data_IF_829400523502
#
_entry.id   IF_829400523502
#
_cell.length_a   1.000
_cell.length_b   1.000
_cell.length_c   1.000
_cell.angle_alpha   90.00
_cell.angle_beta   90.00
_cell.angle_gamma   90.00
#
_symmetry.space_group_name_H-M   'P 1'
#
loop_
_entity.id
_entity.type
_entity.pdbx_description
1 polymer ?
#
# COMPACT_ATOMS: atom_id res chain seq x y z
N UNK A 1 6.97 12.83 -90.73
CA UNK A 1 7.95 11.97 -90.85
C UNK A 1 7.28 11.72 -89.57
N UNK A 2 7.46 10.50 -89.61
CA UNK A 2 6.29 9.62 -88.73
C UNK A 2 7.34 8.68 -87.23
N UNK A 3 6.82 8.81 -86.04
CA UNK A 3 7.45 8.22 -84.71
C UNK A 3 6.45 7.94 -84.10
N UNK A 4 6.01 6.17 -84.15
CA UNK A 4 5.41 5.34 -83.21
C UNK A 4 5.28 5.11 -81.82
N UNK A 5 4.81 5.47 -80.91
CA UNK A 5 4.73 5.29 -79.88
C UNK A 5 4.12 4.00 -79.13
N UNK A 6 4.77 3.27 -78.91
CA UNK A 6 4.27 1.63 -78.44
C UNK A 6 4.10 1.86 -77.04
N UNK A 7 2.68 1.95 -76.71
CA UNK A 7 2.03 1.49 -75.26
C UNK A 7 2.65 0.24 -74.42
N UNK A 8 3.28 -0.32 -73.50
CA UNK A 8 3.35 -1.31 -72.68
C UNK A 8 2.39 -0.97 -71.58
N UNK A 9 1.49 -1.68 -71.06
CA UNK A 9 0.81 -1.89 -69.65
C UNK A 9 1.35 -3.30 -69.19
N UNK A 10 2.11 -3.22 -67.77
CA UNK A 10 2.17 -4.05 -67.06
C UNK A 10 1.16 -4.05 -65.59
N UNK A 11 0.41 -4.57 -65.69
CA UNK A 11 -0.47 -4.49 -64.24
C UNK A 11 0.26 -5.06 -63.22
N UNK A 12 0.64 -4.68 -62.15
CA UNK A 12 1.12 -5.09 -61.01
C UNK A 12 -0.04 -5.41 -60.02
N UNK A 13 -0.32 -6.86 -59.73
CA UNK A 13 -1.03 -6.91 -58.90
C UNK A 13 -0.34 -6.74 -57.23
N UNK A 14 -0.84 -6.13 -56.53
CA UNK A 14 -0.85 -5.76 -55.14
C UNK A 14 -1.05 -7.07 -54.01
N UNK A 15 -0.53 -7.77 -53.84
CA UNK A 15 -0.99 -8.92 -53.21
C UNK A 15 -0.84 -8.03 -51.65
N UNK A 16 -1.91 -7.72 -50.75
CA UNK A 16 -1.90 -7.66 -49.54
C UNK A 16 -2.15 -8.77 -48.75
N UNK A 17 -1.09 -8.96 -48.25
CA UNK A 17 -0.15 -9.72 -47.18
C UNK A 17 -0.95 -8.97 -45.63
N UNK A 18 -1.90 -9.52 -44.89
CA UNK A 18 -2.37 -9.45 -44.00
C UNK A 18 -1.11 -10.35 -42.62
N UNK A 19 -0.28 -9.10 -42.62
CA UNK A 19 -0.12 -9.60 -41.52
C UNK A 19 -0.76 -9.71 -40.20
N UNK A 20 -1.00 -10.98 -39.50
CA UNK A 20 -1.69 -11.13 -38.43
C UNK A 20 -0.47 -11.11 -37.79
N UNK A 21 0.02 -9.79 -36.83
CA UNK A 21 0.47 -9.90 -35.51
C UNK A 21 -0.17 -10.65 -34.45
N UNK A 22 0.63 -12.17 -33.76
CA UNK A 22 -0.32 -12.61 -32.96
C UNK A 22 0.42 -11.97 -31.57
N UNK A 23 -0.44 -11.06 -31.04
CA UNK A 23 -0.25 -10.16 -29.79
C UNK A 23 -0.02 -11.42 -28.74
N UNK A 24 0.85 -12.02 -28.76
CA UNK A 24 1.28 -12.84 -27.44
C UNK A 24 0.89 -11.77 -26.30
N UNK A 25 0.86 -12.56 -25.15
CA UNK A 25 0.79 -11.51 -23.66
C UNK A 25 1.78 -11.01 -23.70
N UNK A 26 1.92 -9.58 -23.59
CA UNK A 26 2.65 -9.03 -23.72
C UNK A 26 3.38 -8.75 -22.77
N UNK A 27 4.84 -8.95 -22.45
CA UNK A 27 5.74 -8.35 -21.62
C UNK A 27 5.58 -6.82 -20.73
N UNK A 28 5.15 -6.70 -20.34
CA UNK A 28 5.02 -5.35 -19.81
C UNK A 28 6.13 -4.76 -19.47
N UNK A 29 6.60 -4.67 -20.26
CA UNK A 29 8.18 -3.27 -20.17
C UNK A 29 7.32 -2.33 -18.79
N UNK A 30 7.80 -2.72 -17.77
CA UNK A 30 8.00 -1.60 -16.86
C UNK A 30 8.31 -0.04 -17.26
N UNK A 31 6.94 0.58 -17.81
CA UNK A 31 7.33 1.66 -18.34
C UNK A 31 7.87 2.95 -17.18
N UNK A 32 8.57 3.56 -17.27
CA UNK A 32 9.29 4.62 -16.53
C UNK A 32 8.31 6.01 -16.57
N UNK A 33 8.07 6.05 -15.31
CA UNK A 33 6.66 6.37 -15.36
C UNK A 33 5.88 6.91 -14.62
N UNK A 34 5.91 8.11 -13.85
CA UNK A 34 4.89 8.92 -12.96
C UNK A 34 3.73 8.00 -12.20
N UNK A 35 3.80 7.59 -11.22
CA UNK A 35 2.31 6.85 -9.80
C UNK A 35 2.30 7.60 -8.98
N UNK A 36 0.90 7.97 -8.80
CA UNK A 36 0.44 8.04 -8.09
C UNK A 36 0.49 7.30 -6.48
N UNK A 37 0.31 7.80 -5.51
CA UNK A 37 0.58 6.78 -4.31
C UNK A 37 -0.38 5.95 -3.96
N UNK A 38 -1.97 6.16 -4.91
CA UNK A 38 -2.99 5.29 -4.54
C UNK A 38 -3.27 4.91 -5.69
N UNK A 39 -4.28 3.83 -5.82
CA UNK A 39 -5.10 3.75 -7.13
C UNK A 39 -6.53 4.07 -6.36
N UNK A 40 -7.41 4.24 -7.74
CA UNK A 40 -8.60 4.62 -7.43
C UNK A 40 -8.97 3.10 -8.45
N UNK A 41 -9.96 1.85 -7.77
CA UNK A 41 -10.15 1.18 -8.69
C UNK A 41 -11.05 0.89 -8.93
N UNK A 42 -12.40 1.22 -7.67
CA UNK A 42 -14.05 1.73 -8.20
C UNK A 42 -14.58 3.17 -7.69
N UNK A 43 -15.48 3.40 -8.58
CA UNK A 43 -16.33 4.38 -8.52
C UNK A 43 -17.58 4.14 -8.05
N UNK A 44 -18.37 5.09 -7.70
CA UNK A 44 -19.65 4.98 -7.04
C UNK A 44 -19.77 3.23 -7.41
N UNK A 45 -19.36 2.44 -6.73
CA UNK A 45 -20.06 0.76 -6.64
C UNK A 45 -21.69 0.62 -6.14
N UNK A 46 -22.16 -0.09 -6.61
CA UNK A 46 -23.60 -0.37 -6.55
C UNK A 46 -23.67 -0.88 -4.88
N UNK A 47 -24.77 -0.84 -4.46
CA UNK A 47 -25.21 -1.51 -3.47
C UNK A 47 -24.66 -0.55 -2.04
N UNK A 48 -25.18 -0.99 -0.47
CA UNK A 48 -24.33 -0.08 0.30
C UNK A 48 -22.99 -0.14 0.85
N UNK A 49 -22.52 0.30 1.43
CA UNK A 49 -21.03 -0.26 2.38
C UNK A 49 -20.76 -1.06 2.60
N UNK A 50 -21.43 -1.53 3.52
CA UNK A 50 -21.40 -3.40 4.14
C UNK A 50 -21.32 -4.12 2.82
N UNK A 51 -22.21 -3.84 1.57
CA UNK A 51 -22.13 -4.93 0.82
C UNK A 51 -21.33 -4.51 0.03
N UNK A 52 -21.04 -3.42 -0.35
CA UNK A 52 -19.32 -3.48 -1.12
C UNK A 52 -18.22 -4.06 -0.46
N UNK A 53 -18.48 -4.18 1.10
CA UNK A 53 -17.19 -4.43 1.99
C UNK A 53 -16.97 -5.98 1.88
N UNK A 54 -18.31 -6.14 1.66
CA UNK A 54 -18.66 -7.71 1.82
C UNK A 54 -18.31 -8.45 0.98
N UNK A 55 -18.53 -7.68 -0.50
CA UNK A 55 -18.32 -8.58 -1.78
C UNK A 55 -16.52 -8.53 -2.38
N UNK A 56 -16.13 -7.07 -1.49
CA UNK A 56 -14.51 -7.12 -1.82
C UNK A 56 -13.78 -8.47 -1.29
N UNK A 57 -14.14 -8.18 -0.26
CA UNK A 57 -13.48 -9.70 0.92
C UNK A 57 -14.21 -11.01 -0.06
N UNK A 58 -15.18 -11.61 -0.37
CA UNK A 58 -15.17 -11.94 -1.16
C UNK A 58 -14.49 -12.45 -2.88
N UNK A 59 -14.48 -11.42 -3.18
CA UNK A 59 -13.38 -10.98 -4.28
C UNK A 59 -12.07 -11.51 -4.04
N UNK A 60 -11.90 -11.13 -2.77
CA UNK A 60 -10.10 -11.20 -2.16
C UNK A 60 -10.11 -12.61 -2.66
N UNK A 61 -10.80 -13.33 -1.64
CA UNK A 61 -10.87 -14.93 -1.51
C UNK A 61 -11.24 -15.98 -2.57
N UNK A 62 -11.87 -15.09 -3.31
CA UNK A 62 -12.07 -15.91 -5.25
C UNK A 62 -10.90 -15.85 -6.30
N UNK A 63 -10.18 -14.23 -5.83
CA UNK A 63 -8.65 -14.35 -6.74
C UNK A 63 -7.93 -15.06 -5.89
N UNK A 64 -7.87 -15.60 -5.22
CA UNK A 64 -6.57 -16.55 -3.88
C UNK A 64 -6.23 -15.72 -3.10
N UNK A 65 -6.28 -14.65 -2.43
CA UNK A 65 -6.15 -14.07 -1.47
C UNK A 65 -6.60 -14.11 -0.64
N UNK A 66 -5.59 -13.88 0.95
CA UNK A 66 -6.61 -14.34 2.09
C UNK A 66 -6.22 -12.81 2.87
N UNK A 67 -7.82 -12.60 3.47
CA UNK A 67 -7.83 -11.62 4.16
C UNK A 67 -7.09 -11.67 5.67
N UNK A 68 -6.26 -10.76 5.95
CA UNK A 68 -5.70 -10.59 7.30
C UNK A 68 -6.00 -9.86 7.90
N UNK A 69 -6.54 -8.64 7.44
CA UNK A 69 -7.13 -7.28 8.24
C UNK A 69 -8.12 -7.36 7.62
N UNK A 70 -9.31 -7.05 8.30
CA UNK A 70 -11.14 -6.82 7.78
C UNK A 70 -11.59 -6.10 9.04
N UNK A 71 -11.31 -4.22 8.80
CA UNK A 71 -11.71 -3.23 10.19
C UNK A 71 -12.36 -2.08 9.43
N UNK A 72 -13.40 -1.54 10.40
CA UNK A 72 -13.89 -0.43 9.93
C UNK A 72 -12.46 0.82 10.93
N UNK A 73 -12.17 1.87 9.92
CA UNK A 73 -11.51 2.44 9.96
C UNK A 73 -11.53 4.03 10.72
N UNK A 74 -11.12 4.83 11.67
CA UNK A 74 -11.50 5.44 12.48
C UNK A 74 -11.18 6.82 11.63
N UNK A 75 -12.79 7.57 11.70
CA UNK A 75 -12.78 8.50 10.81
C UNK A 75 -13.01 10.35 12.03
N UNK A 76 -12.94 11.18 11.50
CA UNK A 76 -13.10 12.37 12.21
C UNK A 76 -14.55 12.93 12.34
N UNK A 77 -15.10 12.69 13.33
CA UNK A 77 -16.32 12.35 13.84
C UNK A 77 -16.59 14.00 13.47
N UNK A 78 -16.30 15.65 13.79
CA UNK A 78 -16.35 16.70 13.57
C UNK A 78 -16.57 17.33 12.17
N UNK A 79 -16.12 16.82 11.51
CA UNK A 79 -15.67 16.84 9.63
C UNK A 79 -16.05 15.64 8.87
N UNK A 80 -16.51 14.46 9.08
CA UNK A 80 -17.07 13.14 8.17
C UNK A 80 -18.02 13.03 9.04
N UNK A 81 -19.06 12.41 7.98
CA UNK A 81 -20.25 11.96 8.38
C UNK A 81 -20.20 10.52 7.67
N UNK A 82 -19.14 10.19 6.84
CA UNK A 82 -18.87 8.92 5.99
C UNK A 82 -17.81 7.96 6.56
N UNK A 83 -18.23 7.33 6.03
CA UNK A 83 -17.48 5.16 6.39
C UNK A 83 -16.02 5.61 5.60
N UNK A 84 -15.44 4.87 6.30
CA UNK A 84 -14.13 3.96 5.88
C UNK A 84 -13.77 2.72 6.21
N UNK A 85 -13.48 1.63 5.71
CA UNK A 85 -13.25 0.42 5.41
C UNK A 85 -11.77 0.09 5.26
N UNK A 86 -10.74 -0.82 6.09
CA UNK A 86 -9.49 -1.56 5.75
C UNK A 86 -9.64 -3.20 5.22
N UNK A 87 -9.05 -3.31 4.27
CA UNK A 87 -9.01 -4.43 4.01
C UNK A 87 -7.28 -4.69 3.60
N UNK A 88 -6.64 -5.60 4.18
CA UNK A 88 -5.65 -6.11 3.55
C UNK A 88 -4.83 -7.82 3.45
N UNK A 89 -4.50 -7.97 2.43
CA UNK A 89 -4.51 -9.37 1.57
C UNK A 89 -3.28 -9.89 1.43
N UNK A 90 -3.21 -11.16 1.33
CA UNK A 90 -1.90 -11.54 1.01
C UNK A 90 -1.97 -12.64 -0.20
N UNK A 91 -1.21 -13.43 -0.69
CA UNK A 91 -1.12 -14.74 -1.38
C UNK A 91 0.28 -15.50 -1.28
N UNK A 92 0.46 -16.46 -0.80
CA UNK A 92 2.03 -16.88 -0.96
C UNK A 92 2.48 -16.33 -2.15
N UNK A 93 1.90 -16.51 -3.54
CA UNK A 93 3.00 -15.99 -4.65
C UNK A 93 3.44 -14.83 -4.38
N UNK A 94 2.72 -13.77 -4.11
CA UNK A 94 3.26 -12.81 -3.68
C UNK A 94 4.32 -12.34 -2.38
N UNK A 95 3.84 -13.16 -1.63
CA UNK A 95 4.95 -13.20 -0.68
C UNK A 95 6.25 -14.02 -0.49
N UNK A 96 6.17 -14.91 -1.31
CA UNK A 96 7.34 -15.65 -1.94
C UNK A 96 8.11 -14.59 -2.94
N UNK A 97 7.45 -13.91 -3.81
CA UNK A 97 8.27 -12.77 -4.73
C UNK A 97 8.98 -11.84 -3.90
N UNK A 98 8.09 -11.12 -2.54
CA UNK A 98 8.55 -10.08 -2.07
C UNK A 98 9.78 -10.45 -1.45
N UNK A 99 9.89 -11.72 -0.61
CA UNK A 99 10.57 -12.24 0.60
C UNK A 99 11.83 -12.96 -0.20
N UNK A 100 11.73 -12.89 -1.64
CA UNK A 100 12.99 -12.97 -2.39
C UNK A 100 14.01 -11.94 -2.80
N UNK A 101 13.65 -10.96 -1.81
CA UNK A 101 14.33 -9.67 -1.88
C UNK A 101 15.14 -9.64 -0.52
N UNK A 102 14.70 -10.47 0.59
CA UNK A 102 15.26 -10.49 2.02
C UNK A 102 13.91 -9.73 2.79
N UNK A 103 14.28 -10.52 4.18
CA UNK A 103 13.26 -10.10 4.85
C UNK A 103 12.87 -8.55 4.86
N UNK A 104 13.77 -8.17 4.84
CA UNK A 104 13.28 -6.33 5.04
C UNK A 104 11.95 -5.79 4.06
N UNK A 105 12.26 -6.42 2.85
CA UNK A 105 11.06 -6.48 1.66
C UNK A 105 9.80 -6.66 2.76
N UNK A 106 9.49 -7.74 3.21
CA UNK A 106 8.39 -7.36 4.08
C UNK A 106 7.29 -6.47 4.34
N UNK A 107 7.94 -5.16 4.34
CA UNK A 107 7.50 -3.57 4.84
C UNK A 107 6.50 -3.54 3.26
N UNK A 108 6.67 -4.22 1.99
CA UNK A 108 5.86 -4.19 0.72
C UNK A 108 4.30 -5.30 0.86
N UNK A 109 3.97 -5.81 2.16
CA UNK A 109 3.43 -6.83 2.60
C UNK A 109 2.53 -6.03 3.57
N UNK A 110 1.43 -6.21 3.75
CA UNK A 110 0.13 -6.83 3.35
C UNK A 110 0.35 -6.12 1.93
N UNK A 111 -1.13 -6.45 1.18
CA UNK A 111 -1.42 -5.70 -0.07
C UNK A 111 -2.41 -5.20 0.57
N UNK A 112 -3.20 -3.80 0.34
CA UNK A 112 -3.75 -2.77 1.71
C UNK A 112 -5.23 -2.16 0.31
N UNK A 113 -6.33 -2.44 0.38
CA UNK A 113 -7.74 -1.88 -0.05
C UNK A 113 -8.30 -0.78 1.12
N UNK A 114 -8.82 -0.29 0.63
CA UNK A 114 -9.85 1.34 1.12
C UNK A 114 -10.84 0.97 0.72
N UNK A 115 -11.99 0.76 1.54
CA UNK A 115 -13.12 1.23 1.09
C UNK A 115 -13.93 2.57 1.94
N UNK A 116 -14.27 3.92 1.15
CA UNK A 116 -14.89 4.55 1.65
C UNK A 116 -16.09 5.68 0.65
N UNK A 117 -17.14 6.36 2.12
CA UNK A 117 -18.13 6.84 1.00
C UNK A 117 -17.54 8.42 0.99
N UNK A 118 -18.47 8.99 -0.33
CA UNK A 118 -18.83 10.41 -0.63
C UNK A 118 -19.93 10.86 -0.79
N UNK A 119 -20.12 11.96 -1.01
CA UNK A 119 -21.86 12.39 -1.53
C UNK A 119 -22.06 11.65 -2.90
N UNK A 120 -21.17 10.82 -3.60
CA UNK A 120 -21.33 10.11 -5.08
C UNK A 120 -21.50 8.88 -5.08
N UNK A 121 -21.25 8.87 -3.53
CA UNK A 121 -21.21 6.79 -3.06
C UNK A 121 -20.56 6.06 -2.44
N UNK A 122 -20.01 5.17 -2.69
CA UNK A 122 -19.23 4.39 -2.30
C UNK A 122 -17.96 3.84 -3.25
N UNK A 123 -16.40 3.77 -2.72
CA UNK A 123 -15.54 4.08 -3.34
C UNK A 123 -14.37 2.40 -2.47
N UNK A 124 -13.79 1.98 -3.97
CA UNK A 124 -12.37 1.41 -3.95
C UNK A 124 -11.26 1.85 -3.96
N UNK A 125 -10.41 2.41 -3.40
CA UNK A 125 -9.20 2.70 -3.29
C UNK A 125 -8.43 1.40 -3.05
N UNK A 126 -7.22 1.29 -3.68
CA UNK A 126 -5.54 0.45 -3.07
C UNK A 126 -4.49 1.73 -2.72
N UNK A 127 -3.31 1.42 -1.85
CA UNK A 127 -2.01 1.78 -1.84
C UNK A 127 -1.22 1.07 -3.33
N UNK A 128 -0.97 2.15 -4.25
CA UNK A 128 -0.49 1.47 -5.58
C UNK A 128 0.98 0.87 -5.22
N UNK A 129 1.04 -0.44 -5.41
CA UNK A 129 2.21 -1.42 -5.64
C UNK A 129 3.69 -0.94 -6.64
N UNK A 130 3.19 -0.17 -7.62
CA UNK A 130 4.05 0.24 -8.22
C UNK A 130 4.36 1.54 -7.71
N UNK A 131 4.03 2.10 -6.67
CA UNK A 131 4.71 3.24 -5.78
C UNK A 131 5.23 2.62 -4.55
N UNK A 132 4.94 1.62 -4.43
CA UNK A 132 5.34 1.05 -2.94
C UNK A 132 6.60 0.44 -2.86
N UNK A 133 6.29 -0.80 -4.16
CA UNK A 133 7.68 -1.51 -4.01
C UNK A 133 8.79 -1.02 -4.55
N UNK A 134 8.56 0.09 -5.30
CA UNK A 134 9.63 1.11 -5.90
C UNK A 134 10.81 1.48 -5.01
N UNK A 135 9.85 1.86 -3.71
CA UNK A 135 10.19 2.68 -2.57
C UNK A 135 11.23 1.43 -1.50
N UNK A 136 10.13 0.46 -1.74
CA UNK A 136 10.61 -0.46 -0.50
C UNK A 136 11.46 -1.77 -0.97
N UNK A 137 11.60 -2.19 -2.51
CA UNK A 137 12.64 -2.98 -2.59
C UNK A 137 13.42 -2.24 -4.11
N UNK A 138 12.88 -2.05 -5.26
CA UNK A 138 13.16 -1.68 -6.28
C UNK A 138 12.76 -1.52 -7.71
N UNK A 139 12.56 -0.88 -8.28
CA UNK A 139 11.94 -0.26 -9.26
C UNK A 139 12.33 -0.95 -10.57
N UNK A 140 13.37 -1.62 -10.61
CA UNK A 140 14.14 -2.46 -11.89
C UNK A 140 13.86 -3.69 -11.57
N UNK A 141 14.67 -4.00 -10.53
CA UNK A 141 14.25 -5.83 -10.19
C UNK A 141 12.79 -6.36 -9.40
N UNK A 142 12.04 -5.27 -9.00
CA UNK A 142 10.44 -6.08 -9.23
C UNK A 142 9.64 -5.48 -9.26
N UNK A 143 10.03 -5.00 -11.27
CA UNK A 143 9.05 -4.27 -11.93
C UNK A 143 7.40 -5.31 -12.02
N UNK A 144 7.92 -6.74 -12.13
CA UNK A 144 6.96 -7.74 -13.00
C UNK A 144 6.05 -7.98 -11.37
N UNK A 145 6.84 -8.21 -10.51
CA UNK A 145 5.99 -8.14 -9.04
C UNK A 145 4.97 -7.09 -8.89
N UNK A 146 5.57 -6.01 -8.84
CA UNK A 146 4.30 -4.57 -8.79
C UNK A 146 3.55 -5.11 -10.01
N UNK A 147 3.44 -4.78 -10.84
CA UNK A 147 2.68 -5.11 -12.26
C UNK A 147 1.45 -6.34 -11.57
N UNK A 148 2.20 -7.40 -11.42
CA UNK A 148 1.62 -8.65 -11.13
C UNK A 148 0.54 -8.21 -10.02
N UNK A 149 0.59 -7.71 -8.65
CA UNK A 149 0.07 -7.17 -7.81
C UNK A 149 -1.06 -5.81 -8.24
N UNK A 150 -0.61 -4.89 -9.18
CA UNK A 150 -1.80 -4.43 -9.67
C UNK A 150 -2.90 -5.06 -10.38
N UNK A 151 -2.39 -6.27 -11.07
CA UNK A 151 -3.31 -7.22 -11.77
C UNK A 151 -4.03 -7.99 -10.70
N UNK A 152 -3.64 -8.15 -9.83
CA UNK A 152 -4.77 -9.10 -8.68
C UNK A 152 -5.32 -7.74 -7.90
N UNK A 153 -4.92 -6.45 -7.15
CA UNK A 153 -5.85 -5.97 -7.10
C UNK A 153 -7.01 -5.12 -8.20
N UNK A 154 -6.61 -5.66 -9.56
CA UNK A 154 -8.18 -5.70 -10.55
C UNK A 154 -8.55 -6.48 -10.34
N UNK A 155 -8.26 -7.78 -10.15
CA UNK A 155 -8.65 -9.51 -10.44
C UNK A 155 -9.91 -9.16 -8.55
N UNK A 156 -9.47 -8.78 -7.86
CA UNK A 156 -10.10 -8.86 -6.33
C UNK A 156 -11.37 -7.71 -6.71
N UNK A 157 -11.03 -7.05 -7.51
CA UNK A 157 -12.25 -5.72 -7.92
C UNK A 157 -12.96 -6.18 -8.79
N UNK A 158 -13.23 -7.11 -9.67
CA UNK A 158 -13.82 -7.88 -10.67
C UNK A 158 -14.64 -7.84 -10.73
N UNK A 159 -15.87 -8.18 -9.28
CA UNK A 159 -17.32 -8.16 -8.96
C UNK A 159 -17.86 -6.83 -9.33
N UNK A 160 -16.99 -5.89 -9.31
CA UNK A 160 -17.57 -4.34 -9.71
C UNK A 160 -16.98 -3.92 -11.26
N UNK A 161 -16.81 -4.27 -12.30
CA UNK A 161 -16.55 -4.59 -13.73
C UNK A 161 -17.44 -2.81 -14.47
N UNK A 162 -18.38 -2.82 -14.14
CA UNK A 162 -19.33 -1.66 -14.70
C UNK A 162 -18.50 -0.55 -14.29
N UNK A 163 -17.99 -0.67 -12.80
CA UNK A 163 -17.84 0.45 -12.01
C UNK A 163 -16.41 0.40 -11.34
N UNK A 164 -15.33 -0.27 -12.19
CA UNK A 164 -13.99 -0.22 -12.26
C UNK A 164 -13.66 1.28 -13.36
N UNK A 165 -12.67 1.61 -12.27
CA UNK A 165 -11.78 3.07 -12.97
C UNK A 165 -10.23 2.55 -13.02
N UNK A 166 -9.49 3.44 -14.03
CA UNK A 166 -8.16 3.18 -14.17
C UNK A 166 -7.68 4.86 -13.96
N UNK A 167 -7.31 5.11 -12.52
CA UNK A 167 -7.22 6.71 -11.96
C UNK A 167 -6.38 6.40 -10.64
N UNK A 168 -5.23 7.68 -10.63
CA UNK A 168 -4.56 7.42 -9.64
C UNK A 168 -4.70 8.71 -8.59
N UNK A 169 -4.31 8.69 -7.76
CA UNK A 169 -4.13 9.60 -6.96
C UNK A 169 -3.02 9.68 -5.80
N UNK A 170 -2.76 11.13 -4.94
CA UNK A 170 -1.93 11.37 -3.97
C UNK A 170 -0.72 11.70 -5.29
N UNK A 171 0.10 12.02 -4.26
CA UNK A 171 1.51 13.11 -5.44
C UNK A 171 2.38 11.77 -6.12
N UNK A 172 2.21 11.84 -7.15
CA UNK A 172 2.87 11.16 -8.32
C UNK A 172 3.96 11.86 -8.35
N UNK A 173 4.57 9.98 -8.65
CA UNK A 173 6.44 9.98 -8.44
C UNK A 173 6.88 9.45 -9.60
N UNK A 174 7.87 10.27 -10.01
CA UNK A 174 8.58 9.19 -11.40
C UNK A 174 9.51 8.46 -10.97
N UNK A 175 10.13 8.63 -9.33
CA UNK A 175 10.92 7.26 -8.65
C UNK A 175 10.55 7.09 -7.49
N UNK A 176 11.48 5.87 -6.76
CA UNK A 176 10.87 5.88 -5.56
C UNK A 176 11.00 7.14 -4.46
N UNK A 177 10.71 6.80 -3.55
CA UNK A 177 10.35 8.07 -2.26
C UNK A 177 11.52 8.85 -1.85
N UNK A 178 12.75 8.18 -2.40
CA UNK A 178 14.46 8.21 -1.38
C UNK A 178 14.90 9.84 -1.89
N UNK A 179 14.53 10.21 -3.54
CA UNK A 179 15.02 11.34 -4.15
C UNK A 179 14.69 12.84 -3.78
N UNK A 180 13.57 12.89 -3.54
CA UNK A 180 12.94 14.31 -3.92
C UNK A 180 12.41 15.00 -3.31
N UNK A 181 11.94 14.69 -2.09
CA UNK A 181 11.52 15.01 -0.79
C UNK A 181 12.49 15.31 0.13
N UNK A 182 12.36 16.70 0.97
CA UNK A 182 13.34 17.07 2.00
C UNK A 182 14.37 16.44 2.29
N UNK A 183 14.92 16.41 1.23
CA UNK A 183 16.36 15.53 1.07
C UNK A 183 17.59 15.34 2.56
N UNK A 184 16.88 16.32 3.60
CA UNK A 184 18.31 16.32 5.03
C UNK A 184 17.46 15.31 6.03
N UNK A 185 15.62 15.34 5.79
CA UNK A 185 15.37 14.64 7.21
C UNK A 185 14.30 13.46 7.24
N UNK A 186 14.08 13.32 5.50
CA UNK A 186 13.44 12.26 5.03
C UNK A 186 14.12 11.64 4.26
N UNK A 187 15.00 11.98 3.57
CA UNK A 187 15.49 11.57 2.27
C UNK A 187 16.77 10.43 2.83
N UNK A 188 17.02 9.34 1.49
CA UNK A 188 17.68 8.25 1.68
C UNK A 188 17.36 6.94 1.51
N UNK A 189 18.24 5.79 1.22
CA UNK A 189 17.80 4.38 0.69
C UNK A 189 16.49 3.69 2.28
N UNK A 190 15.95 3.11 1.52
CA UNK A 190 14.70 2.47 2.43
C UNK A 190 15.41 2.01 3.48
N UNK A 191 16.37 1.43 3.65
CA UNK A 191 16.90 0.29 4.75
C UNK A 191 17.44 1.06 5.69
N UNK A 192 17.74 3.05 4.85
CA UNK A 192 18.24 3.59 6.10
C UNK A 192 17.07 4.19 6.71
N UNK A 193 15.56 3.89 6.54
CA UNK A 193 14.82 4.19 7.46
C UNK A 193 13.57 3.35 7.71
N UNK A 194 14.12 2.08 8.13
CA UNK A 194 14.18 0.91 8.70
C UNK A 194 14.47 1.14 9.71
N UNK A 195 13.78 1.31 11.05
CA UNK A 195 14.33 1.52 12.66
C UNK A 195 14.31 0.29 13.48
N UNK A 196 15.22 -0.49 14.23
CA UNK A 196 14.90 -1.61 15.24
C UNK A 196 14.22 -0.74 16.36
N UNK A 197 13.29 -1.38 17.28
CA UNK A 197 12.18 -0.92 17.97
C UNK A 197 13.08 -1.85 19.49
N UNK A 198 13.25 -2.94 18.89
CA UNK A 198 13.61 -3.60 20.41
C UNK A 198 14.34 -5.11 19.22
N UNK A 199 15.35 -5.71 20.50
CA UNK A 199 16.12 -6.88 19.86
C UNK A 199 16.34 -7.35 21.10
N UNK A 200 15.82 -8.89 21.10
CA UNK A 200 15.67 -10.12 22.49
C UNK A 200 16.31 -10.96 21.87
N UNK A 201 17.19 -11.87 22.53
CA UNK A 201 18.04 -13.49 22.52
C UNK A 201 16.54 -14.55 21.80
N UNK A 202 17.43 -14.71 20.73
CA UNK A 202 16.21 -15.88 19.74
C UNK A 202 15.51 -16.75 20.89
N UNK A 203 16.27 -17.34 21.88
CA UNK A 203 16.17 -18.30 22.76
C UNK A 203 15.14 -17.61 23.60
N UNK A 204 14.81 -16.93 24.15
CA UNK A 204 14.07 -15.83 25.31
C UNK A 204 13.02 -16.28 25.49
N UNK A 205 12.24 -16.46 24.29
CA UNK A 205 10.56 -16.67 24.31
C UNK A 205 10.65 -17.93 23.38
N UNK A 206 11.78 -18.66 22.82
CA UNK A 206 11.68 -20.22 21.99
C UNK A 206 11.41 -19.62 20.67
N UNK A 207 11.77 -18.62 20.00
CA UNK A 207 12.28 -18.57 18.79
C UNK A 207 11.12 -17.56 18.15
N UNK A 208 11.34 -16.85 17.00
CA UNK A 208 11.00 -15.90 16.00
C UNK A 208 9.23 -15.59 16.11
N UNK A 209 8.63 -17.09 15.77
CA UNK A 209 6.80 -16.99 16.24
C UNK A 209 6.90 -16.50 17.65
N UNK A 210 7.12 -17.18 18.35
CA UNK A 210 6.76 -17.56 19.77
C UNK A 210 7.05 -15.94 20.21
N UNK A 211 7.93 -15.24 19.89
CA UNK A 211 8.69 -13.54 20.39
C UNK A 211 7.60 -12.93 19.81
N UNK A 212 6.92 -12.78 18.53
CA UNK A 212 5.64 -12.19 18.18
C UNK A 212 4.54 -12.22 18.43
N UNK A 213 3.79 -13.74 19.05
CA UNK A 213 3.00 -13.46 20.16
C UNK A 213 3.41 -13.36 21.16
N UNK A 214 4.00 -12.97 22.23
CA UNK A 214 4.45 -12.51 22.93
C UNK A 214 3.87 -11.33 22.65
N UNK A 215 4.76 -10.37 21.96
CA UNK A 215 4.71 -8.96 21.40
C UNK A 215 3.49 -9.39 20.97
N UNK A 216 2.82 -9.56 20.61
CA UNK A 216 1.25 -9.12 20.23
C UNK A 216 0.58 -9.38 21.57
N UNK A 217 0.22 -9.93 22.27
CA UNK A 217 -0.19 -10.50 23.41
C UNK A 217 -0.19 -9.20 24.77
N UNK A 218 1.05 -8.77 24.80
CA UNK A 218 1.52 -7.46 25.22
C UNK A 218 1.31 -6.23 24.76
N UNK A 219 1.04 -6.21 23.73
CA UNK A 219 0.49 -4.81 23.08
C UNK A 219 -0.85 -4.92 22.89
N UNK A 220 -1.49 -6.63 22.77
CA UNK A 220 -3.30 -5.95 22.95
C UNK A 220 -3.38 -5.35 24.84
N UNK A 221 -2.81 -6.02 25.53
CA UNK A 221 -2.77 -5.82 27.02
C UNK A 221 -2.76 -4.04 27.43
N UNK A 222 -1.79 -3.52 26.29
CA UNK A 222 -1.91 -2.06 26.25
C UNK A 222 -2.27 -1.15 25.79
N UNK A 223 -3.34 -2.04 24.95
CA UNK A 223 -3.97 -1.22 23.60
C UNK A 223 -4.82 0.14 24.19
N UNK A 224 -5.22 0.37 25.81
CA UNK A 224 -5.71 1.07 26.29
C UNK A 224 -5.10 1.97 26.58
N UNK A 225 -3.77 2.21 26.88
CA UNK A 225 -2.68 3.09 27.44
C UNK A 225 -2.04 3.96 26.34
N UNK A 226 -1.58 5.21 26.95
CA UNK A 226 -1.21 5.67 25.77
C UNK A 226 -2.12 6.86 25.22
N UNK A 227 -1.79 8.04 24.39
CA UNK A 227 -2.44 8.87 23.70
C UNK A 227 -2.96 8.47 22.65
N UNK A 228 -2.37 7.77 21.71
CA UNK A 228 -2.79 7.22 20.50
C UNK A 228 -3.39 6.14 20.28
N UNK A 229 -3.49 5.06 21.69
CA UNK A 229 -4.20 3.84 21.83
C UNK A 229 -4.09 2.89 20.53
N UNK A 230 -2.47 3.06 20.24
CA UNK A 230 -1.77 1.63 19.24
C UNK A 230 -2.48 0.79 19.87
N UNK A 231 -3.51 0.08 19.14
CA UNK A 231 -3.68 -2.38 19.00
C UNK A 231 -2.67 -2.71 18.10
N UNK A 232 -2.63 -3.96 18.08
CA UNK A 232 -2.67 -4.92 17.14
C UNK A 232 -4.43 -5.05 16.50
N UNK A 233 -3.74 -5.66 14.88
CA UNK A 233 -4.79 -6.25 14.52
C UNK A 233 -4.78 -7.44 14.04
N UNK A 234 -3.28 -7.77 13.46
CA UNK A 234 -3.22 -9.39 13.04
C UNK A 234 -2.16 -9.29 13.24
N UNK A 235 -1.69 -10.68 13.19
CA UNK A 235 -0.04 -11.08 13.39
C UNK A 235 -0.01 -11.89 11.79
N UNK A 236 0.68 -12.12 10.87
CA UNK A 236 0.81 -13.33 9.97
C UNK A 236 2.59 -13.45 10.34
N UNK A 237 2.29 -14.76 10.37
CA UNK A 237 3.35 -15.92 10.16
C UNK A 237 3.84 -15.86 8.83
N UNK A 238 4.80 -15.68 9.07
CA UNK A 238 5.84 -16.03 7.84
C UNK A 238 7.06 -16.60 8.31
N UNK A 239 7.24 -17.09 9.53
CA UNK A 239 8.54 -17.59 10.33
C UNK A 239 9.11 -18.89 9.28
N UNK A 240 8.80 -19.37 8.54
CA UNK A 240 9.49 -20.84 7.69
C UNK A 240 10.13 -19.80 6.77
N UNK A 241 9.76 -18.44 6.36
CA UNK A 241 10.70 -17.56 5.76
C UNK A 241 10.99 -16.14 6.47
N UNK A 242 11.56 -16.46 7.95
CA UNK A 242 12.29 -15.52 8.69
C UNK A 242 11.93 -14.27 9.05
N UNK A 243 10.36 -14.40 9.09
CA UNK A 243 9.72 -13.05 9.29
C UNK A 243 8.35 -13.03 9.97
N UNK A 244 8.10 -12.67 10.70
CA UNK A 244 6.60 -12.57 11.15
C UNK A 244 6.14 -11.21 10.91
N UNK A 245 4.81 -10.65 10.92
CA UNK A 245 4.67 -9.30 10.75
C UNK A 245 3.17 -8.99 11.74
N UNK A 246 3.13 -7.55 12.59
CA UNK A 246 2.36 -7.29 13.59
C UNK A 246 1.58 -5.93 12.74
N UNK A 247 0.24 -5.70 12.64
CA UNK A 247 -0.13 -4.79 12.21
C UNK A 247 -0.79 -3.93 13.17
N UNK A 248 -0.65 -2.68 13.38
CA UNK A 248 -1.01 -1.75 14.50
C UNK A 248 -1.93 -0.84 14.02
N UNK A 249 -2.71 -0.27 14.40
CA UNK A 249 -3.59 1.13 14.07
C UNK A 249 -4.49 1.46 15.72
N UNK A 250 -5.08 2.66 15.42
CA UNK A 250 -6.10 2.97 16.65
C UNK A 250 -6.59 3.73 15.83
N UNK A 251 -7.89 4.26 16.22
CA UNK A 251 -8.61 5.10 15.34
C UNK A 251 -8.78 6.65 15.81
N UNK A 252 -7.92 6.44 16.84
CA UNK A 252 -7.45 7.99 16.98
C UNK A 252 -6.48 8.58 15.99
N UNK A 253 -5.50 7.79 15.91
CA UNK A 253 -4.61 8.05 14.88
C UNK A 253 -4.93 8.24 13.29
N UNK A 254 -5.66 7.36 12.83
CA UNK A 254 -6.38 7.10 11.72
C UNK A 254 -7.46 8.24 11.77
N UNK A 255 -7.78 8.89 12.51
CA UNK A 255 -8.51 10.23 12.19
C UNK A 255 -7.72 11.31 12.15
N UNK A 256 -6.55 11.60 12.85
CA UNK A 256 -5.70 12.13 13.36
C UNK A 256 -4.69 12.63 11.92
N UNK A 257 -4.98 11.44 10.50
CA UNK A 257 -4.31 11.20 9.59
C UNK A 257 -5.34 11.64 8.52
N UNK A 258 -6.18 11.73 8.80
CA UNK A 258 -7.35 11.65 7.52
C UNK A 258 -7.94 13.30 7.83
N UNK A 259 -7.43 14.01 8.84
CA UNK A 259 -7.59 15.83 9.45
C UNK A 259 -6.58 16.45 8.46
N UNK A 260 -5.12 15.29 8.77
CA UNK A 260 -3.85 16.16 8.36
C UNK A 260 -4.17 16.15 6.54
N UNK A 261 -4.76 15.33 6.07
CA UNK A 261 -4.94 15.51 4.89
C UNK A 261 -6.04 15.92 4.16
N UNK A 262 -6.98 15.80 5.00
CA UNK A 262 -8.28 16.90 4.29
C UNK A 262 -7.71 18.28 4.28
N UNK A 263 -6.90 18.46 5.07
CA UNK A 263 -6.83 20.21 5.17
C UNK A 263 -5.75 21.06 3.83
N UNK A 264 -4.93 19.48 3.45
CA UNK A 264 -3.84 19.62 2.84
C UNK A 264 -3.86 18.55 1.39
N UNK A 265 -4.97 18.55 1.47
CA UNK A 265 -5.13 17.66 -0.14
C UNK A 265 -4.55 18.78 -1.60
N UNK A 266 -4.35 18.04 -2.65
CA UNK A 266 -4.68 18.47 -4.16
C UNK A 266 -5.71 19.11 -4.78
N UNK A 267 -5.73 19.66 -5.40
CA UNK A 267 -6.84 20.38 -6.47
C UNK A 267 -7.70 19.12 -6.74
N UNK A 268 -7.28 17.91 -7.15
CA UNK A 268 -7.42 16.82 -8.07
C UNK A 268 -8.92 16.06 -7.02
N UNK A 269 -8.45 16.65 -5.07
CA UNK A 269 -9.54 15.82 -4.22
C UNK A 269 -9.90 17.16 -3.48
N UNK A 270 -10.11 18.43 -3.72
CA UNK A 270 -10.70 19.18 -2.94
C UNK A 270 -12.51 19.51 -3.23
N UNK A 271 -12.87 18.72 -4.25
CA UNK A 271 -14.30 18.42 -4.47
C UNK A 271 -14.91 17.34 -3.36
N UNK A 272 -13.64 16.86 -2.40
CA UNK A 272 -14.27 15.14 -1.73
C UNK A 272 -14.54 15.79 -0.69
N UNK A 273 -15.80 15.60 -0.48
CA UNK A 273 -16.56 16.06 1.54
C UNK A 273 -16.13 15.83 2.15
N UNK A 274 -15.10 14.33 2.34
CA UNK A 274 -14.08 13.74 3.32
C UNK A 274 -12.84 13.59 2.56
N UNK A 275 -11.77 14.21 1.92
CA UNK A 275 -10.66 13.67 1.10
C UNK A 275 -10.01 12.91 1.60
N UNK A 276 -10.19 12.60 3.24
CA UNK A 276 -9.04 11.99 3.98
C UNK A 276 -9.45 10.37 3.94
N UNK A 277 -10.50 9.79 3.69
CA UNK A 277 -11.50 8.86 3.44
C UNK A 277 -10.72 8.10 2.68
N UNK A 278 -10.59 8.34 1.32
CA UNK A 278 -9.87 7.90 0.53
C UNK A 278 -8.22 7.21 0.55
N UNK A 279 -7.29 7.77 1.77
CA UNK A 279 -6.65 6.81 2.24
C UNK A 279 -6.55 6.10 2.90
N UNK A 280 -7.50 5.48 3.43
CA UNK A 280 -7.90 4.27 4.60
C UNK A 280 -6.73 2.93 4.05
N UNK A 281 -6.29 2.73 2.80
CA UNK A 281 -5.70 2.14 2.27
C UNK A 281 -3.96 2.13 3.06
N UNK A 282 -3.66 3.28 3.91
CA UNK A 282 -2.54 3.76 4.67
C UNK A 282 -2.26 3.10 5.59
N UNK A 283 -3.30 2.18 6.17
CA UNK A 283 -3.57 1.63 7.32
C UNK A 283 -3.28 -0.38 7.29
N UNK A 284 -3.09 -1.08 8.02
CA UNK A 284 -2.56 -0.60 9.34
C UNK A 284 -1.02 -0.03 9.22
N UNK A 285 -0.42 0.06 10.47
CA UNK A 285 1.02 0.61 10.13
C UNK A 285 2.17 -1.14 10.69
N UNK A 286 2.77 -1.31 9.88
CA UNK A 286 3.52 -2.94 10.19
C UNK A 286 4.58 -2.35 11.11
N UNK A 287 4.93 -3.35 11.78
CA UNK A 287 6.30 -3.99 12.87
C UNK A 287 6.77 -5.29 12.07
N UNK A 288 7.91 -5.62 11.87
CA UNK A 288 8.34 -6.53 11.37
C UNK A 288 9.24 -7.24 11.98
N UNK A 289 9.21 -8.81 12.59
CA UNK A 289 9.92 -9.38 13.38
C UNK A 289 10.85 -10.18 12.35
N UNK A 290 12.24 -9.83 12.37
CA UNK A 290 13.15 -10.46 11.85
C UNK A 290 14.31 -11.32 12.41
N UNK A 291 14.48 -12.94 12.27
CA UNK A 291 15.90 -13.56 13.16
C UNK A 291 16.91 -13.14 12.37
N UNK A 292 17.71 -12.45 12.94
CA UNK A 292 18.99 -11.89 12.71
C UNK A 292 20.49 -11.97 13.93
N UNK A 293 21.30 -12.33 13.24
CA UNK A 293 22.56 -12.90 14.68
C UNK A 293 22.19 -13.46 15.68
N UNK A 294 21.28 -14.42 15.74
CA UNK A 294 21.02 -15.11 17.00
C UNK A 294 19.53 -14.46 17.67
N UNK A 295 19.13 -13.13 16.94
CA UNK A 295 18.19 -12.47 17.77
C UNK A 295 16.74 -12.17 16.95
N UNK A 296 15.92 -11.52 17.74
CA UNK A 296 14.64 -11.49 17.14
C UNK A 296 14.94 -10.04 17.42
N UNK A 297 15.06 -8.82 16.40
CA UNK A 297 14.60 -7.95 16.14
C UNK A 297 13.27 -7.02 15.77
N UNK A 298 12.83 -6.32 16.22
CA UNK A 298 11.51 -5.88 15.91
C UNK A 298 11.35 -4.29 15.17
N UNK A 299 11.54 -4.50 13.74
CA UNK A 299 11.85 -3.31 13.18
C UNK A 299 10.41 -2.72 12.82
N UNK A 300 10.60 -1.17 12.51
CA UNK A 300 9.55 -0.56 12.10
C UNK A 300 9.94 0.79 10.88
N UNK A 301 9.39 1.06 10.31
CA UNK A 301 9.70 2.36 9.24
C UNK A 301 9.11 3.67 9.79
N UNK A 302 10.48 4.62 10.16
CA UNK A 302 10.63 6.08 10.54
C UNK A 302 9.38 6.45 10.20
N UNK A 303 8.79 7.03 11.64
CA UNK A 303 7.30 7.61 11.44
C UNK A 303 7.70 8.54 10.52
N UNK A 304 8.63 9.71 10.37
CA UNK A 304 8.14 10.99 9.40
C UNK A 304 8.32 9.99 7.84
N UNK A 305 9.85 8.89 7.45
CA UNK A 305 9.43 8.49 6.44
C UNK A 305 8.28 7.91 6.02
N UNK A 306 7.53 7.43 6.82
CA UNK A 306 5.96 6.59 6.60
C UNK A 306 4.89 7.52 5.65
N UNK A 307 5.22 8.91 7.11
CA UNK A 307 3.85 9.87 6.55
C UNK A 307 4.04 10.83 5.76
N UNK A 308 5.65 10.53 5.24
CA UNK A 308 5.56 10.84 3.85
C UNK A 308 5.06 9.87 2.93
N UNK A 309 5.50 8.43 2.81
CA UNK A 309 5.21 7.43 1.88
C UNK A 309 3.55 7.74 1.33
N UNK A 310 2.44 8.03 2.53
CA UNK A 310 1.53 8.09 2.60
C UNK A 310 0.80 8.88 2.45
N UNK A 311 1.56 10.25 3.04
CA UNK A 311 0.25 11.07 2.59
C UNK A 311 1.02 12.32 2.69
N UNK A 312 1.98 12.26 1.56
CA UNK A 312 3.32 13.55 1.14
C UNK A 312 2.13 14.14 0.40
N UNK A 313 0.88 14.70 0.09
CA UNK A 313 0.40 15.88 -0.82
C UNK A 313 -0.39 16.41 0.20
N UNK A 314 -0.14 16.27 1.70
CA UNK A 314 -0.49 16.84 2.28
C UNK A 314 0.09 18.13 2.29
N UNK A 315 -0.94 19.46 2.55
CA UNK A 315 -0.31 20.92 2.27
C UNK A 315 0.67 20.84 3.16
N UNK A 316 1.60 21.59 2.66
CA UNK A 316 3.13 22.16 3.78
C UNK A 316 2.93 22.68 4.88
N UNK A 317 1.67 23.83 4.57
CA UNK A 317 1.48 24.10 6.57
C UNK A 317 0.69 23.47 7.23
N UNK A 318 -0.09 22.62 6.88
CA UNK A 318 -0.11 21.15 7.80
C UNK A 318 0.52 20.32 7.99
N UNK A 319 1.04 19.76 7.41
CA UNK A 319 2.35 19.07 7.45
C UNK A 319 3.43 19.80 8.44
N UNK A 320 3.68 21.29 7.93
CA UNK A 320 4.41 21.89 9.40
C UNK A 320 3.45 21.55 10.66
N UNK A 321 2.36 21.89 11.00
CA UNK A 321 1.83 22.09 11.98
C UNK A 321 1.51 20.86 12.62
N UNK A 322 2.07 19.82 12.16
CA UNK A 322 1.52 18.44 12.61
C UNK A 322 2.66 17.41 12.84
N UNK A 323 3.89 17.71 12.27
CA UNK A 323 5.54 16.99 12.58
C UNK A 323 5.54 16.83 13.83
N UNK A 324 4.90 16.97 14.75
CA UNK A 324 5.21 16.26 16.29
C UNK A 324 4.16 15.11 16.28
N UNK A 325 3.04 14.47 15.62
CA UNK A 325 2.84 13.59 15.52
C UNK A 325 3.31 12.29 15.06
N UNK A 326 4.07 12.29 14.19
CA UNK A 326 4.97 11.05 14.07
C UNK A 326 5.87 10.98 14.76
N UNK A 327 6.68 11.64 15.48
CA UNK A 327 7.89 11.32 16.26
C UNK A 327 6.96 10.77 17.97
N UNK A 328 5.42 11.54 18.46
CA UNK A 328 4.90 11.04 19.03
C UNK A 328 4.34 9.25 18.94
N UNK A 329 4.17 9.71 17.96
CA UNK A 329 3.39 8.17 17.26
C UNK A 329 4.63 6.78 17.93
N UNK A 330 5.63 7.00 16.74
CA UNK A 330 6.87 6.53 17.09
C UNK A 330 7.23 6.15 18.46
N UNK A 331 7.30 6.86 19.71
CA UNK A 331 7.63 6.72 20.67
C UNK A 331 7.00 6.01 21.22
N UNK A 332 5.28 6.30 21.78
CA UNK A 332 4.34 4.77 22.00
C UNK A 332 4.46 3.86 21.60
N UNK A 333 4.68 3.70 19.90
CA UNK A 333 4.89 2.52 19.61
C UNK A 333 6.10 1.71 20.24
N UNK A 334 7.25 2.41 20.43
CA UNK A 334 8.47 1.88 21.07
C UNK A 334 8.50 1.71 22.85
N UNK A 335 7.48 2.22 23.14
CA UNK A 335 7.45 2.43 24.97
C UNK A 335 6.57 0.80 25.02
N UNK A 336 5.24 1.05 24.14
CA UNK A 336 5.01 -0.22 24.13
C UNK A 336 5.49 -1.78 23.48
N UNK A 337 6.43 -1.61 22.73
CA UNK A 337 7.27 -2.50 21.83
C UNK A 337 8.11 -3.35 23.80
N UNK A 338 8.43 -2.34 23.96
CA UNK A 338 9.88 -2.45 25.52
C UNK A 338 8.78 -2.96 26.49
N UNK A 339 7.59 -2.22 26.62
CA UNK A 339 6.88 -3.05 28.01
C UNK A 339 5.86 -4.43 27.65
N UNK A 340 6.14 -4.43 26.23
CA UNK A 340 5.70 -5.93 26.25
C UNK A 340 6.75 -7.21 26.11
N UNK A 341 7.87 -7.04 26.00
CA UNK A 341 9.21 -7.77 25.76
C UNK A 341 10.09 -7.87 26.82
N UNK A 342 10.01 -6.58 27.98
CA UNK A 342 10.73 -6.31 29.00
C UNK A 342 10.44 -6.46 30.54
#
# INVERSE_FOLDING_TARGET
MHARITRFLLGGLLAFALLWAATGPGTAIAQEGEYGVYLKLVENAPGGFDQVVTTLREGAEAAGWTVVADYEVGVPDKNCSYRAHGIAVVSDEYVDQVLSHGPRAAFALPLRLGVFEDEAGVHVAAFNPLSLNRTIISETEFAEGSASAVAALQEIVAPFEEFQVESQYGQMRDEGLIKKTMGLIAGGAFDGKIEEAASVDVDEYGGLLATAEQLYSGLEDAAGDYDWKMRPMYLLDLSDQGVVMIGMTSGAMEAKAFDIVKEGTDEAREDFACPGLAYAAAFPLELVLVEEDGEVRVLLIDAMFRMKMFFEDAGKMKFAANMKMPPSLEGEMRDKIEDSLY
#
